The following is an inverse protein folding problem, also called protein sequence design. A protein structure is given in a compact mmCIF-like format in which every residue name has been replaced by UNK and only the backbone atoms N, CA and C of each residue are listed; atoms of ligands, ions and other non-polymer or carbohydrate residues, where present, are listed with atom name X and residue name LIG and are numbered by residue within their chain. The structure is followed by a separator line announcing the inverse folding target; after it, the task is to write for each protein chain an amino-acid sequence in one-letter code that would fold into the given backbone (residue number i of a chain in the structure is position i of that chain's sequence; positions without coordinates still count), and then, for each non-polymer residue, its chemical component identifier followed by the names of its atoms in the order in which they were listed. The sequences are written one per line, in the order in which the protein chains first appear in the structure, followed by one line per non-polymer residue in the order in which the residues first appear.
data_IF_382883740337
#
_entry.id   IF_382883740337
#
_cell.length_a   1.000
_cell.length_b   1.000
_cell.length_c   1.000
_cell.angle_alpha   90.00
_cell.angle_beta   90.00
_cell.angle_gamma   90.00
#
_symmetry.space_group_name_H-M   'P 1'
#
loop_
_entity.id
_entity.type
_entity.pdbx_description
1 polymer ?
#
# COMPACT_ATOMS: atom_id res chain seq x y z
N UNK A 1 -1.95 -7.61 -11.17
CA UNK A 1 -1.60 -9.11 -10.03
C UNK A 1 -0.73 -9.20 -9.11
N UNK A 2 0.35 -8.65 -9.30
CA UNK A 2 1.18 -8.77 -8.28
C UNK A 2 0.67 -7.98 -6.90
N UNK A 3 0.16 -6.91 -6.41
CA UNK A 3 -0.07 -5.95 -5.51
C UNK A 3 -1.18 -6.75 -4.80
N UNK A 4 -2.65 -7.56 -6.01
CA UNK A 4 -3.13 -8.17 -4.94
C UNK A 4 -2.81 -9.84 -4.64
N UNK A 5 -2.25 -9.98 -4.66
CA UNK A 5 -1.09 -11.65 -4.81
C UNK A 5 -0.06 -10.77 -2.90
N UNK A 6 0.27 -9.77 -3.00
CA UNK A 6 1.27 -9.29 -2.26
C UNK A 6 0.19 -9.06 -1.09
N UNK A 7 -0.51 -8.48 -1.19
CA UNK A 7 -1.90 -7.68 0.19
C UNK A 7 -2.91 -9.18 0.44
N UNK A 8 -2.46 -10.58 -0.66
CA UNK A 8 -3.07 -11.87 0.27
C UNK A 8 -2.09 -12.45 0.25
N UNK A 9 -0.76 -12.58 0.52
CA UNK A 9 0.27 -13.38 0.46
C UNK A 9 0.38 -13.48 1.95
N UNK A 10 0.26 -12.84 3.01
CA UNK A 10 -0.43 -13.18 4.51
C UNK A 10 -1.57 -14.58 4.45
N UNK A 11 -2.27 -14.50 4.00
CA UNK A 11 -3.32 -15.45 4.20
C UNK A 11 -4.35 -15.51 5.45
N UNK A 12 -3.87 -15.42 6.57
CA UNK A 12 -4.92 -16.28 7.42
C UNK A 12 -4.33 -14.92 8.56
N UNK A 13 -3.27 -13.79 8.38
CA UNK A 13 -2.63 -12.77 9.26
C UNK A 13 -2.63 -11.51 8.51
N UNK A 14 -3.30 -11.26 7.23
CA UNK A 14 -3.70 -10.17 6.75
C UNK A 14 -5.34 -9.68 7.11
N UNK A 15 -5.03 -8.56 8.18
CA UNK A 15 -6.12 -7.75 8.44
C UNK A 15 -6.59 -7.11 7.22
N UNK A 16 -7.42 -7.50 6.39
CA UNK A 16 -8.14 -7.05 5.10
C UNK A 16 -8.07 -5.09 5.85
N UNK A 17 -7.59 -4.12 4.78
CA UNK A 17 -7.87 -2.85 5.54
C UNK A 17 -9.30 -2.49 5.08
N UNK A 18 -9.82 -1.91 6.01
CA UNK A 18 -11.25 -1.31 5.44
C UNK A 18 -11.32 -0.58 4.46
N UNK A 19 -10.81 0.48 4.04
CA UNK A 19 -10.44 1.34 2.70
C UNK A 19 -8.90 1.09 2.16
N UNK A 20 -9.04 0.41 1.00
CA UNK A 20 -7.91 1.03 -0.08
C UNK A 20 -8.00 2.02 -1.00
N UNK A 21 -7.58 2.56 -1.15
CA UNK A 21 -7.17 3.29 -2.57
C UNK A 21 -6.31 3.70 -4.06
N UNK A 22 -6.64 3.03 -4.53
CA UNK A 22 -5.58 2.82 -5.35
C UNK A 22 -5.27 4.43 -6.64
N UNK A 23 -4.67 5.12 -6.90
CA UNK A 23 -4.31 6.36 -7.47
C UNK A 23 -3.39 5.94 -8.72
N UNK A 24 -3.56 5.63 -9.86
CA UNK A 24 -2.69 5.29 -10.98
C UNK A 24 -2.46 6.67 -12.17
N UNK A 25 -1.28 7.41 -11.82
CA UNK A 25 -1.30 8.51 -12.71
C UNK A 25 0.01 7.77 -13.87
N UNK A 26 -0.06 7.27 -14.88
CA UNK A 26 0.21 7.08 -15.76
C UNK A 26 0.86 5.75 -15.26
N UNK A 27 2.44 5.73 -14.97
CA UNK A 27 3.14 4.85 -14.87
C UNK A 27 3.66 5.04 -13.18
N UNK A 28 2.87 5.93 -12.67
CA UNK A 28 3.36 6.66 -11.10
C UNK A 28 2.17 5.69 -10.32
N UNK A 29 2.09 4.84 -9.46
CA UNK A 29 0.75 4.38 -8.98
C UNK A 29 1.18 4.85 -6.97
N UNK A 30 0.43 5.64 -6.67
CA UNK A 30 -0.18 5.74 -5.13
C UNK A 30 -1.02 4.51 -4.52
N UNK A 31 -0.67 3.78 -3.62
CA UNK A 31 -1.70 2.77 -2.97
C UNK A 31 -1.93 3.83 -1.68
N UNK A 32 -3.09 3.96 -1.38
CA UNK A 32 -3.17 4.68 -0.09
C UNK A 32 -4.09 3.96 0.94
N UNK A 33 -3.39 3.94 2.22
CA UNK A 33 -3.58 2.69 3.01
C UNK A 33 -4.58 3.61 4.57
N UNK A 34 -5.45 2.93 5.12
CA UNK A 34 -6.24 3.57 6.35
C UNK A 34 -5.14 3.98 7.34
N UNK A 35 -5.53 5.39 8.20
CA UNK A 35 -4.46 5.29 8.94
C UNK A 35 -4.25 4.10 10.22
N UNK A 36 -2.77 4.18 10.63
CA UNK A 36 -2.92 3.19 11.91
C UNK A 36 -2.98 1.69 11.04
N UNK A 37 -2.90 1.59 9.80
CA UNK A 37 -3.24 0.25 9.33
C UNK A 37 -1.92 -0.58 9.61
N UNK A 38 -0.64 -0.06 9.55
CA UNK A 38 0.61 -0.28 8.89
C UNK A 38 1.30 -0.93 10.56
N UNK A 39 0.65 0.15 11.66
CA UNK A 39 1.24 -0.19 12.88
C UNK A 39 0.62 -1.53 13.34
N UNK A 40 -0.20 -2.09 12.83
CA UNK A 40 -1.02 -3.55 12.55
C UNK A 40 -0.67 -4.84 11.53
N UNK A 41 0.04 -4.18 11.16
CA UNK A 41 0.61 -5.22 9.44
C UNK A 41 1.69 -4.98 9.44
N UNK A 42 2.89 -4.00 9.54
CA UNK A 42 4.02 -4.07 9.74
C UNK A 42 4.70 -5.27 8.79
N UNK A 43 4.55 -6.22 8.57
CA UNK A 43 4.94 -7.01 7.22
C UNK A 43 4.73 -7.10 6.29
N UNK A 44 3.91 -6.63 6.14
CA UNK A 44 2.93 -5.67 4.91
C UNK A 44 3.73 -4.64 4.24
N UNK A 45 3.69 -3.85 5.21
CA UNK A 45 4.32 -2.65 4.76
C UNK A 45 5.78 -3.44 4.21
N UNK A 46 6.76 -3.60 4.91
CA UNK A 46 8.30 -4.27 4.26
C UNK A 46 8.54 -5.08 2.97
N UNK A 47 6.54 -5.31 2.75
CA UNK A 47 7.14 -6.56 1.88
C UNK A 47 6.45 -5.11 0.89
N UNK A 48 5.92 -4.23 0.72
CA UNK A 48 5.55 -3.21 -0.03
C UNK A 48 6.64 -2.29 -0.34
N UNK A 49 7.66 -1.76 0.70
CA UNK A 49 8.92 -1.45 0.73
C UNK A 49 10.08 -2.28 -0.21
N UNK A 50 9.45 -3.53 -0.13
CA UNK A 50 10.59 -4.55 -1.25
C UNK A 50 10.17 -4.14 -2.75
N UNK A 51 8.78 -4.05 -2.67
CA UNK A 51 7.95 -4.23 -4.31
C UNK A 51 8.45 -2.62 -4.55
N UNK A 52 8.34 -1.42 -3.58
CA UNK A 52 8.60 -0.25 -4.35
C UNK A 52 10.18 -0.11 -4.97
N UNK A 53 10.97 -0.96 -3.73
CA UNK A 53 12.24 -0.60 -4.62
C UNK A 53 12.57 -2.05 -6.13
N UNK A 54 11.96 -2.89 -6.22
CA UNK A 54 11.78 -3.76 -7.11
C UNK A 54 11.08 -2.37 -8.62
N UNK A 55 10.11 -1.61 -8.70
CA UNK A 55 10.25 -1.20 -9.13
C UNK A 55 10.47 0.27 -9.89
N UNK A 56 11.42 1.02 -8.83
CA UNK A 56 12.30 1.57 -9.21
C UNK A 56 13.30 1.15 -9.65
N UNK A 57 13.37 -0.04 -10.12
CA UNK A 57 14.44 -0.81 -10.82
C UNK A 57 13.50 -1.01 -12.15
N UNK A 58 12.59 -0.66 -12.31
CA UNK A 58 11.57 -1.20 -13.61
C UNK A 58 11.65 0.44 -14.57
N UNK A 59 11.78 1.04 -15.49
CA UNK A 59 12.04 2.13 -16.08
C UNK A 59 10.96 2.84 -16.39
N UNK A 60 10.82 3.69 -15.70
CA UNK A 60 9.48 4.52 -15.44
C UNK A 60 8.29 4.37 -14.50
N UNK A 61 8.58 2.73 -14.35
CA UNK A 61 7.61 2.79 -13.17
C UNK A 61 7.79 3.46 -11.62
N UNK A 62 6.92 4.10 -10.94
CA UNK A 62 7.08 3.97 -9.53
C UNK A 62 5.63 4.23 -8.58
N UNK A 63 6.14 3.02 -7.71
CA UNK A 63 5.24 3.04 -6.48
C UNK A 63 5.48 3.87 -5.20
N UNK A 64 4.38 4.37 -5.00
CA UNK A 64 4.22 5.55 -3.91
C UNK A 64 2.77 4.22 -2.89
N UNK A 65 3.46 4.51 -1.69
CA UNK A 65 2.60 4.27 -0.32
C UNK A 65 2.30 5.42 0.32
N UNK A 66 0.96 5.93 0.88
CA UNK A 66 0.60 6.38 1.68
C UNK A 66 -0.35 5.96 2.63
N UNK A 67 -0.14 6.89 3.41
CA UNK A 67 -1.56 6.62 4.57
C UNK A 67 -2.72 7.70 4.57
N UNK A 68 -3.95 7.54 5.10
CA UNK A 68 -5.16 8.59 5.22
C UNK A 68 -4.38 8.98 6.29
N UNK A 69 -4.12 10.36 6.31
CA UNK A 69 -4.26 11.00 7.55
C UNK A 69 -5.15 10.73 8.27
N UNK A 70 -4.86 10.62 9.41
CA UNK A 70 -6.68 10.83 10.42
C UNK A 70 -7.73 11.55 10.00
N UNK A 71 -8.90 11.00 9.58
CA UNK A 71 -10.00 12.07 9.11
C UNK A 71 -10.03 13.29 10.49
N UNK A 72 -9.41 14.12 10.30
CA UNK A 72 -9.70 15.13 10.94
C UNK A 72 -11.33 15.91 10.93
N UNK A 73 -11.33 15.02 12.21
CA UNK A 73 -13.41 15.09 12.31
C UNK A 73 -13.21 16.80 12.42
N UNK A 74 -14.14 16.95 11.08
CA UNK A 74 -14.51 18.34 11.16
C UNK A 74 -15.90 18.29 11.70
N UNK A 75 -15.40 19.31 13.30
CA UNK A 75 -15.92 19.59 14.26
C UNK A 75 -17.28 20.23 14.12
#
# INVERSE_FOLDING_TARGET
LRLGVLLNNQRQATTTPPTLTLITDDSHWTLRFPHDWFSQNALVLLDLEKEQEYWEGVAGWRLKIEEESTPEIAA
#
